data_IF_112771326191
#
_entry.id   IF_112771326191
#
_cell.length_a   1.000
_cell.length_b   1.000
_cell.length_c   1.000
_cell.angle_alpha   90.00
_cell.angle_beta   90.00
_cell.angle_gamma   90.00
#
_symmetry.space_group_name_H-M   'P 1'
#
loop_
_entity.id
_entity.type
_entity.pdbx_description
1 polymer ?
#
# COMPACT_ATOMS: atom_id res chain seq x y z
N UNK A 1 23.00 -15.67 -3.62
CA UNK A 1 22.23 -15.65 -1.90
C UNK A 1 21.80 -14.01 -1.56
N UNK A 2 22.78 -12.93 -2.29
CA UNK A 2 22.76 -12.00 -1.56
C UNK A 2 21.50 -11.37 -2.86
N UNK A 3 21.27 -11.71 -3.93
CA UNK A 3 20.00 -11.36 -4.17
C UNK A 3 18.45 -11.37 -3.50
N UNK A 4 18.62 -12.67 -2.90
CA UNK A 4 17.19 -13.12 -2.23
C UNK A 4 17.49 -11.93 -1.08
N UNK A 5 18.55 -11.93 -0.26
CA UNK A 5 18.43 -11.47 1.06
C UNK A 5 17.71 -10.02 0.93
N UNK A 6 18.71 -9.22 -0.40
CA UNK A 6 18.03 -8.06 -0.54
C UNK A 6 16.97 -7.62 -0.89
N UNK A 7 16.23 -8.57 -2.01
CA UNK A 7 14.79 -8.85 -1.90
C UNK A 7 13.75 -8.98 -0.31
N UNK A 8 14.26 -9.40 0.26
CA UNK A 8 13.43 -9.54 0.99
C UNK A 8 13.72 -8.56 2.37
N UNK A 9 14.37 -7.71 2.31
CA UNK A 9 14.80 -6.95 3.78
C UNK A 9 14.08 -5.68 2.40
N UNK A 10 14.17 -5.22 1.14
CA UNK A 10 13.23 -4.39 0.85
C UNK A 10 11.57 -4.93 0.61
N UNK A 11 11.46 -5.96 0.46
CA UNK A 11 9.89 -6.10 1.27
C UNK A 11 9.56 -5.89 2.27
N UNK A 12 10.68 -6.17 3.25
CA UNK A 12 10.18 -6.18 4.72
C UNK A 12 10.23 -4.70 5.31
N UNK A 13 10.95 -3.32 4.46
CA UNK A 13 10.84 -2.35 4.37
C UNK A 13 9.44 -1.77 3.87
N UNK A 14 9.21 -2.31 2.99
CA UNK A 14 7.69 -1.97 1.88
C UNK A 14 6.89 -2.14 2.75
N UNK A 15 6.12 -3.73 3.64
CA UNK A 15 5.65 -3.69 4.76
C UNK A 15 5.67 -3.23 5.81
N UNK A 16 6.66 -2.39 6.18
CA UNK A 16 7.25 -1.93 7.89
C UNK A 16 6.59 -0.37 7.25
N UNK A 17 6.42 0.26 6.07
CA UNK A 17 5.79 1.80 5.81
C UNK A 17 4.46 1.55 5.68
N UNK A 18 4.08 0.51 5.03
CA UNK A 18 2.55 0.03 4.82
C UNK A 18 1.72 -0.16 6.26
N UNK A 19 2.09 -0.81 6.94
CA UNK A 19 1.41 -0.73 7.98
C UNK A 19 0.77 -0.02 8.45
N UNK A 20 1.78 1.44 9.54
CA UNK A 20 1.37 2.59 10.18
C UNK A 20 0.32 3.26 9.02
N UNK A 21 0.65 3.34 7.78
CA UNK A 21 -0.53 4.07 6.82
C UNK A 21 -1.55 3.73 6.83
N UNK A 22 -2.29 1.79 6.63
CA UNK A 22 -3.09 1.02 6.48
C UNK A 22 -3.66 1.12 8.58
N UNK A 23 -2.92 1.43 9.31
CA UNK A 23 -3.43 1.77 10.52
C UNK A 23 -4.11 3.05 10.48
N UNK A 24 -3.73 4.08 10.17
CA UNK A 24 -3.73 5.92 9.93
C UNK A 24 -5.32 5.71 9.35
N UNK A 25 -5.18 5.54 8.37
CA UNK A 25 -6.47 5.53 7.45
C UNK A 25 -7.39 4.99 8.03
N UNK A 26 -7.27 3.42 8.62
CA UNK A 26 -8.22 2.98 9.43
C UNK A 26 -9.01 3.49 10.91
N UNK A 27 -7.82 3.95 10.98
CA UNK A 27 -8.13 5.01 12.62
C UNK A 27 -9.33 5.97 12.22
N UNK A 28 -8.63 6.94 11.26
CA UNK A 28 -9.42 7.87 10.44
C UNK A 28 -11.29 7.69 9.62
N UNK A 29 -11.08 6.66 9.12
CA UNK A 29 -12.40 5.74 8.60
C UNK A 29 -13.44 5.88 9.56
N UNK A 30 -13.03 5.08 11.12
CA UNK A 30 -13.52 5.15 11.88
C UNK A 30 -13.70 6.40 12.98
N UNK A 31 -13.08 7.09 12.64
CA UNK A 31 -13.87 8.65 13.19
C UNK A 31 -14.39 9.28 12.68
N UNK A 32 -14.35 9.16 11.09
CA UNK A 32 -15.61 9.79 10.02
C UNK A 32 -16.87 9.08 10.32
N UNK A 33 -16.96 7.41 10.56
CA UNK A 33 -18.31 6.64 10.70
C UNK A 33 -18.95 7.02 12.03
N UNK A 34 -18.01 7.40 13.24
CA UNK A 34 -18.77 8.02 14.59
C UNK A 34 -19.32 9.52 14.17
N UNK A 35 -18.99 10.13 13.11
CA UNK A 35 -19.46 11.69 12.81
C UNK A 35 -20.49 11.40 12.01
N UNK A 36 -20.78 10.55 11.13
CA UNK A 36 -22.41 10.01 10.48
C UNK A 36 -23.50 9.48 11.15
N UNK A 37 -22.69 8.73 12.28
CA UNK A 37 -23.69 7.88 13.49
C UNK A 37 -24.11 9.31 14.39
N UNK A 38 -23.18 10.60 14.77
CA UNK A 38 -23.46 11.72 15.46
C UNK A 38 -24.63 12.36 14.33
N UNK A 39 -24.02 13.07 13.13
CA UNK A 39 -24.76 13.67 12.24
C UNK A 39 -26.29 12.85 12.34
N UNK A 40 -26.44 11.45 11.63
CA UNK A 40 -27.96 10.89 11.90
C UNK A 40 -28.41 10.66 12.94
N UNK A 41 -28.14 11.25 13.94
CA UNK A 41 -28.69 11.34 15.65
C UNK A 41 -29.33 12.70 15.55
N UNK A 42 -28.44 13.38 14.78
CA UNK A 42 -29.04 14.77 15.08
C UNK A 42 -29.78 15.76 13.81
N UNK A 43 -30.03 14.36 12.49
CA UNK A 43 -30.72 14.96 11.48
C UNK A 43 -29.75 16.05 10.77
N UNK A 44 -28.85 15.90 10.75
CA UNK A 44 -27.40 17.08 10.53
C UNK A 44 -26.91 16.20 8.93
N UNK A 45 -27.47 16.18 7.90
CA UNK A 45 -27.35 15.72 6.55
C UNK A 45 -25.96 16.10 6.21
N UNK A 46 -25.83 17.21 6.28
CA UNK A 46 -24.21 18.08 5.79
C UNK A 46 -23.39 17.42 6.40
N UNK A 47 -23.14 17.37 7.51
CA UNK A 47 -21.93 16.61 8.68
C UNK A 47 -22.13 14.58 7.81
N UNK A 48 -23.13 14.55 7.40
CA UNK A 48 -23.05 13.02 7.11
C UNK A 48 -22.60 13.03 5.59
N UNK A 49 -23.18 13.75 4.64
CA UNK A 49 -22.23 13.55 3.59
C UNK A 49 -21.06 14.17 3.69
N UNK A 50 -20.71 14.95 4.31
CA UNK A 50 -19.26 15.48 4.22
C UNK A 50 -18.36 14.16 4.97
N UNK A 51 -18.67 13.52 5.96
CA UNK A 51 -17.81 12.31 6.53
C UNK A 51 -18.12 11.47 5.43
N UNK A 52 -19.02 11.02 4.60
CA UNK A 52 -18.87 10.03 3.31
C UNK A 52 -17.95 10.21 2.60
N UNK A 53 -18.03 11.48 2.24
CA UNK A 53 -16.74 12.10 1.26
C UNK A 53 -15.73 12.05 1.64
N UNK A 54 -15.03 11.89 2.38
CA UNK A 54 -14.05 11.62 3.53
C UNK A 54 -14.18 10.27 3.59
N UNK A 55 -14.42 9.01 3.80
CA UNK A 55 -14.43 8.25 3.83
C UNK A 55 -14.19 7.18 2.18
N UNK A 56 -14.48 7.91 1.48
CA UNK A 56 -14.70 7.45 -0.09
C UNK A 56 -12.92 8.16 -0.51
N UNK A 57 -12.68 9.41 0.04
CA UNK A 57 -11.23 9.79 -0.51
C UNK A 57 -10.02 9.14 0.48
N UNK A 58 -10.17 8.54 1.79
CA UNK A 58 -9.55 7.42 2.74
C UNK A 58 -9.44 6.05 1.82
N UNK A 59 -10.53 5.55 1.24
CA UNK A 59 -10.58 4.70 0.84
C UNK A 59 -9.57 4.37 -0.42
N UNK A 60 -10.15 5.47 -1.58
CA UNK A 60 -9.37 5.60 -2.79
C UNK A 60 -7.62 5.66 -2.39
N UNK A 61 -7.21 6.63 -1.00
CA UNK A 61 -5.83 6.34 -0.58
C UNK A 61 -5.12 5.12 -0.37
N UNK A 62 -6.31 4.35 0.73
CA UNK A 62 -6.01 2.83 0.90
C UNK A 62 -5.58 2.55 -0.66
N UNK A 63 -6.09 2.35 -1.32
CA UNK A 63 -6.54 1.52 -2.56
C UNK A 63 -4.87 2.11 -3.56
N UNK A 64 -4.48 3.12 -3.54
CA UNK A 64 -3.22 3.76 -4.11
C UNK A 64 -1.76 2.87 -3.31
N UNK A 65 -2.14 3.32 -1.70
CA UNK A 65 -1.32 2.40 -1.31
C UNK A 65 -0.84 1.08 -1.28
N UNK A 66 -2.22 0.13 -1.35
CA UNK A 66 -2.22 -1.16 -2.08
C UNK A 66 -1.74 -1.26 -3.08
N UNK A 67 -1.98 -0.41 -4.65
CA UNK A 67 -1.64 -0.84 -5.45
C UNK A 67 0.49 -0.36 -5.88
N UNK A 68 0.60 0.24 -4.69
CA UNK A 68 2.04 0.79 -4.35
C UNK A 68 3.12 -0.74 -4.06
N UNK A 69 2.06 -1.10 -3.08
CA UNK A 69 2.42 -2.24 -2.13
C UNK A 69 2.51 -3.43 -3.57
N UNK A 70 1.85 -3.85 -4.02
CA UNK A 70 1.67 -4.86 -4.64
C UNK A 70 3.12 -4.36 -6.17
N UNK A 71 2.94 -3.55 -6.42
CA UNK A 71 4.09 -3.14 -7.11
C UNK A 71 5.63 -3.59 -6.57
N UNK A 72 5.86 -2.85 -5.32
CA UNK A 72 7.24 -3.06 -4.50
C UNK A 72 7.01 -4.91 -4.25
N UNK A 73 6.41 -5.53 -4.16
CA UNK A 73 6.06 -6.77 -4.56
C UNK A 73 6.64 -7.56 -5.50
N UNK A 74 6.26 -7.16 -6.48
CA UNK A 74 6.46 -7.45 -8.04
C UNK A 74 7.92 -7.11 -8.09
N UNK A 75 8.60 -6.14 -7.68
CA UNK A 75 9.47 -5.64 -7.83
C UNK A 75 10.77 -6.33 -7.32
N UNK A 76 10.59 -6.72 -6.26
CA UNK A 76 11.52 -7.72 -5.23
C UNK A 76 11.56 -8.88 -5.29
N UNK A 77 10.16 -9.49 -6.28
CA UNK A 77 10.40 -10.91 -6.80
C UNK A 77 10.97 -10.82 -8.21
N UNK A 78 10.93 -10.32 -9.03
CA UNK A 78 11.34 -10.49 -10.09
C UNK A 78 12.88 -10.91 -10.36
N UNK A 79 12.43 -12.12 -12.03
CA UNK A 79 14.20 -12.81 -11.87
C UNK A 79 15.21 -11.74 -12.20
N UNK A 80 16.63 -11.46 -11.29
CA UNK A 80 17.60 -11.19 -11.73
C UNK A 80 17.97 -11.53 -13.53
N UNK A 81 17.57 -10.32 -13.95
CA UNK A 81 18.09 -10.68 -15.33
C UNK A 81 19.34 -11.39 -15.85
N UNK A 82 19.32 -12.56 -16.23
CA UNK A 82 20.52 -13.66 -17.08
C UNK A 82 21.75 -11.95 -17.68
N UNK A 83 22.81 -12.66 -16.82
CA UNK A 83 23.53 -11.37 -17.56
C UNK A 83 24.45 -12.15 -18.85
N UNK A 84 23.97 -11.46 -19.75
CA UNK A 84 24.14 -11.62 -21.27
C UNK A 84 26.05 -11.98 -21.50
N UNK A 85 26.36 -11.89 -20.46
CA UNK A 85 27.89 -12.05 -20.76
C UNK A 85 28.53 -13.74 -20.62
N UNK A 86 27.51 -14.53 -19.93
CA UNK A 86 28.34 -16.23 -19.43
C UNK A 86 28.26 -17.17 -20.94
N UNK A 87 28.47 -16.39 -21.94
CA UNK A 87 28.56 -17.56 -23.65
C UNK A 87 29.43 -17.02 -24.69
N UNK A 88 30.32 -16.84 -23.91
CA UNK A 88 31.67 -16.93 -25.11
C UNK A 88 32.21 -18.03 -24.98
N UNK A 89 31.83 -19.00 -26.50
CA UNK A 89 32.83 -20.19 -26.02
C UNK A 89 34.19 -20.07 -26.51
N UNK A 90 35.12 -20.50 -25.38
CA UNK A 90 36.57 -20.29 -25.58
C UNK A 90 36.74 -21.24 -26.78
N UNK A 91 37.02 -20.40 -28.04
CA UNK A 91 37.69 -20.92 -28.82
C UNK A 91 39.56 -20.83 -28.41
N UNK A 92 40.13 -22.05 -28.66
CA UNK A 92 41.30 -22.65 -29.37
C UNK A 92 41.63 -23.13 -28.26
#
# INVERSE_FOLDING_TARGET
MDSLMSAIEHLTSAVATLTPVVKEIGDAITAETAKIKAGLASDDSATVEAAATQIDALTASLKDAAVGAEAAVASATAPAAADPAAEAPAAS
#
